data_IF_826682063124
#
_entry.id   IF_826682063124
#
_cell.length_a   1.000
_cell.length_b   1.000
_cell.length_c   1.000
_cell.angle_alpha   90.00
_cell.angle_beta   90.00
_cell.angle_gamma   90.00
#
_symmetry.space_group_name_H-M   'P 1'
#
loop_
_entity.id
_entity.type
_entity.pdbx_description
1 polymer ?
#
# COMPACT_ATOMS: atom_id res chain seq x y z
N UNK A 1 7.31 8.45 8.95
CA UNK A 1 7.69 8.62 7.74
C UNK A 1 8.98 9.28 7.87
N UNK A 2 9.97 8.97 7.54
CA UNK A 2 11.32 9.32 7.89
C UNK A 2 11.89 10.66 7.22
N UNK A 3 12.82 11.32 7.29
CA UNK A 3 12.75 12.59 6.43
C UNK A 3 13.58 12.15 4.95
N UNK A 4 13.27 12.69 4.53
CA UNK A 4 13.05 12.54 2.63
C UNK A 4 13.09 13.53 2.10
N UNK A 5 13.53 13.53 0.25
CA UNK A 5 12.46 13.93 -0.48
C UNK A 5 11.60 13.14 -1.09
N UNK A 6 10.00 13.62 -1.30
CA UNK A 6 9.07 13.00 -1.53
C UNK A 6 8.47 13.84 -2.67
N UNK A 7 7.98 13.13 -3.52
CA UNK A 7 7.91 12.94 -4.67
C UNK A 7 5.85 13.21 -5.02
N UNK A 8 5.60 12.34 -4.89
CA UNK A 8 4.11 11.53 -5.22
C UNK A 8 3.96 11.01 -4.13
N UNK A 9 2.39 11.35 -4.15
CA UNK A 9 1.06 11.33 -3.19
C UNK A 9 0.00 10.38 -3.52
N UNK A 10 -0.29 9.42 -3.56
CA UNK A 10 -1.40 8.96 -3.58
C UNK A 10 -2.61 9.08 -2.41
N UNK A 11 -3.35 8.76 -2.19
CA UNK A 11 -4.56 9.12 -0.98
C UNK A 11 -6.25 8.10 -1.48
N UNK A 12 -6.34 6.93 -1.27
CA UNK A 12 -6.86 5.89 -1.72
C UNK A 12 -8.59 6.60 -1.83
N UNK A 13 -9.25 7.22 -2.85
CA UNK A 13 -11.09 7.36 -2.81
C UNK A 13 -11.55 6.52 -1.98
N UNK A 14 -12.03 5.33 -1.77
CA UNK A 14 -12.86 4.74 -1.53
C UNK A 14 -11.94 4.39 -0.08
N UNK A 15 -10.95 4.71 0.72
CA UNK A 15 -10.40 4.88 2.15
C UNK A 15 -9.32 5.72 2.06
N UNK A 16 -9.93 7.49 2.63
CA UNK A 16 -8.77 8.65 3.13
C UNK A 16 -7.71 7.83 4.02
N UNK A 17 -8.14 6.74 4.75
CA UNK A 17 -6.75 6.58 5.82
C UNK A 17 -5.61 5.72 5.11
N UNK A 18 -5.89 5.38 4.10
CA UNK A 18 -4.90 4.83 3.06
C UNK A 18 -4.30 5.78 1.99
N UNK A 19 -2.97 6.06 2.72
CA UNK A 19 -2.21 6.87 1.85
C UNK A 19 -0.61 6.52 1.37
N UNK A 20 0.12 6.41 0.31
CA UNK A 20 1.03 6.19 -0.36
C UNK A 20 1.95 7.14 -0.64
N UNK A 21 3.11 7.30 -0.32
CA UNK A 21 4.17 8.25 -0.76
C UNK A 21 5.35 8.06 -1.17
N UNK A 22 5.70 8.12 -2.06
CA UNK A 22 6.67 7.92 -2.94
C UNK A 22 8.24 9.09 -2.56
N UNK A 23 9.27 8.14 -2.98
CA UNK A 23 10.54 8.79 -1.92
C UNK A 23 11.44 9.10 -3.98
N UNK A 24 11.80 10.07 -4.05
CA UNK A 24 13.01 10.51 -4.80
C UNK A 24 14.32 9.89 -4.76
N UNK A 25 14.57 9.36 -3.38
CA UNK A 25 15.93 9.16 -2.76
C UNK A 25 16.36 7.66 -3.63
N UNK A 26 17.84 7.44 -3.74
CA UNK A 26 18.16 6.05 -3.90
C UNK A 26 18.30 5.28 -2.85
N UNK A 27 19.18 6.04 -2.13
CA UNK A 27 19.30 5.08 -0.25
C UNK A 27 17.94 5.14 0.28
N UNK A 28 17.58 4.53 1.14
CA UNK A 28 16.46 4.19 1.97
C UNK A 28 15.23 5.24 1.52
N UNK A 29 15.09 5.37 0.00
CA UNK A 29 13.65 5.81 -0.69
C UNK A 29 12.91 4.52 -0.76
N UNK A 30 11.88 4.36 -1.96
CA UNK A 30 10.71 3.39 -2.03
C UNK A 30 9.88 4.34 -2.24
N UNK A 31 8.96 3.33 -1.91
CA UNK A 31 7.09 3.82 -1.51
C UNK A 31 6.90 3.46 -0.02
N UNK A 32 6.13 4.72 0.84
CA UNK A 32 5.40 4.60 2.20
C UNK A 32 4.05 4.06 1.85
N UNK A 33 3.62 3.72 3.01
CA UNK A 33 2.26 3.23 3.30
C UNK A 33 1.89 4.06 4.27
N UNK A 34 0.59 4.42 4.80
CA UNK A 34 -0.09 4.82 5.61
C UNK A 34 -1.38 4.18 6.12
N UNK A 35 -1.94 3.47 6.89
CA UNK A 35 -3.21 2.82 7.21
C UNK A 35 -3.72 3.49 8.04
N UNK A 36 -3.38 4.73 8.69
CA UNK A 36 -3.89 5.81 9.50
C UNK A 36 -3.87 7.06 9.34
N UNK A 37 -4.20 7.60 8.16
CA UNK A 37 -4.28 8.98 7.55
C UNK A 37 -2.73 10.12 7.76
N UNK A 38 -1.60 8.79 7.24
CA UNK A 38 -0.35 9.16 7.49
C UNK A 38 0.34 9.55 9.43
N UNK A 39 -0.62 8.95 9.96
CA UNK A 39 -0.07 9.07 11.87
C UNK A 39 1.47 8.21 11.82
N UNK A 40 0.94 7.00 11.47
CA UNK A 40 2.34 6.18 10.90
C UNK A 40 2.51 5.80 9.66
N UNK A 41 3.56 5.23 9.11
CA UNK A 41 4.31 4.92 7.96
C UNK A 41 4.80 3.74 8.07
N UNK A 42 4.38 2.77 7.21
CA UNK A 42 5.47 0.89 6.93
C UNK A 42 5.85 1.39 5.22
N UNK A 43 7.11 0.62 4.81
CA UNK A 43 7.97 0.22 3.26
C UNK A 43 6.87 -0.60 2.70
N UNK A 44 6.50 0.08 1.44
CA UNK A 44 5.54 -1.24 0.61
C UNK A 44 6.85 -2.11 0.06
N UNK A 45 8.24 -1.80 -0.07
CA UNK A 45 9.26 -2.73 -0.78
C UNK A 45 9.78 -3.60 0.92
N UNK A 46 9.79 -4.87 0.52
CA UNK A 46 10.16 -5.76 1.96
C UNK A 46 11.60 -6.70 1.15
N UNK A 47 12.27 -7.26 1.82
CA UNK A 47 13.12 -7.98 1.87
C UNK A 47 12.63 -8.70 0.85
N UNK A 48 10.92 -9.44 0.77
CA UNK A 48 10.64 -10.30 -0.45
C UNK A 48 10.06 -9.82 -1.85
N UNK A 49 9.74 -8.55 -1.79
CA UNK A 49 9.09 -7.75 -2.49
C UNK A 49 10.44 -6.45 -2.55
N UNK A 50 11.34 -6.97 -3.99
CA UNK A 50 12.20 -5.64 -4.21
C UNK A 50 11.33 -4.51 -5.41
N UNK A 51 11.16 -3.51 -4.88
CA UNK A 51 11.67 -2.49 -6.22
C UNK A 51 12.30 -2.33 -7.15
N UNK A 52 12.14 -2.67 -8.18
CA UNK A 52 13.81 -2.02 -9.15
C UNK A 52 14.41 -1.07 -9.14
N UNK A 53 13.72 -0.16 -8.64
CA UNK A 53 14.70 1.24 -8.44
C UNK A 53 13.53 1.47 -6.95
N UNK A 54 14.59 2.25 -6.20
CA UNK A 54 14.03 2.73 -4.54
C UNK A 54 13.66 4.45 -4.94
N UNK A 55 14.13 5.04 -6.13
CA UNK A 55 13.89 6.67 -6.81
C UNK A 55 12.06 6.12 -7.41
N UNK A 56 11.10 6.52 -6.91
CA UNK A 56 9.95 6.82 -7.52
C UNK A 56 9.63 7.73 -7.82
N UNK A 57 9.32 8.35 -8.75
CA UNK A 57 8.88 10.02 -9.44
C UNK A 57 7.55 10.02 -9.19
N UNK A 58 6.65 8.95 -9.91
CA UNK A 58 5.17 9.62 -9.75
C UNK A 58 4.67 8.11 -9.91
N UNK A 59 3.25 7.81 -9.09
CA UNK A 59 2.46 6.90 -8.72
C UNK A 59 0.96 7.43 -8.97
N UNK A 60 0.29 6.08 -9.87
CA UNK A 60 -1.26 6.68 -10.07
C UNK A 60 -1.67 5.27 -9.67
N UNK A 61 -3.33 5.26 -9.34
CA UNK A 61 -3.81 3.99 -8.95
C UNK A 61 -5.14 3.65 -10.58
N UNK A 62 -4.63 2.68 -10.67
CA UNK A 62 -5.20 1.97 -11.85
C UNK A 62 -6.74 2.39 -12.04
N UNK A 63 -7.39 2.74 -12.87
CA UNK A 63 -8.92 3.44 -12.55
C UNK A 63 -10.04 2.36 -12.51
N UNK A 64 -9.59 1.24 -13.55
CA UNK A 64 -10.01 0.25 -13.27
C UNK A 64 -10.18 -0.47 -11.94
N UNK A 65 -9.33 -0.52 -10.93
CA UNK A 65 -8.36 -1.46 -10.76
C UNK A 65 -7.96 -0.85 -9.24
N UNK A 66 -8.42 -0.03 -8.02
CA UNK A 66 -8.11 0.56 -7.04
C UNK A 66 -6.89 -0.04 -6.24
N UNK A 67 -6.82 -1.38 -6.36
CA UNK A 67 -6.05 -2.27 -5.86
C UNK A 67 -4.79 -2.48 -6.59
N UNK A 68 -4.59 -1.52 -8.18
CA UNK A 68 -3.34 -1.99 -8.61
C UNK A 68 -2.81 -0.47 -8.86
N UNK A 69 -1.23 -0.09 -8.54
CA UNK A 69 -0.70 1.00 -8.23
C UNK A 69 0.06 0.75 -9.43
N UNK A 70 0.25 2.11 -10.44
CA UNK A 70 1.63 2.04 -11.40
C UNK A 70 2.47 3.36 -10.99
N UNK A 71 4.24 2.67 -10.95
CA UNK A 71 4.83 4.01 -10.30
C UNK A 71 6.16 3.76 -11.09
N UNK A 72 6.04 5.00 -11.80
CA UNK A 72 7.28 5.21 -12.50
C UNK A 72 8.88 5.77 -11.78
N UNK A 73 9.90 4.99 -12.26
CA UNK A 73 10.93 5.13 -11.44
C UNK A 73 11.85 6.06 -11.99
N UNK A 74 12.57 6.31 -11.37
CA UNK A 74 14.73 6.56 -12.08
C UNK A 74 14.83 5.66 -12.51
N UNK A 75 15.39 5.40 -14.09
CA UNK A 75 15.67 4.13 -14.99
C UNK A 75 15.80 3.06 -15.20
N UNK A 76 14.48 2.41 -14.23
CA UNK A 76 13.93 1.27 -14.18
C UNK A 76 12.74 1.26 -14.94
N UNK A 77 11.97 2.01 -15.38
CA UNK A 77 11.20 2.08 -16.05
C UNK A 77 9.60 2.28 -15.37
N UNK A 78 8.30 1.44 -15.74
CA UNK A 78 7.19 1.26 -14.85
C UNK A 78 6.83 0.04 -14.37
N UNK A 79 6.68 0.26 -13.23
CA UNK A 79 6.50 -1.14 -12.35
C UNK A 79 5.16 -1.32 -11.72
N UNK A 80 4.02 -2.18 -12.15
CA UNK A 80 2.91 -2.58 -11.13
C UNK A 80 3.26 -3.51 -9.80
N UNK A 81 2.26 -2.53 -8.69
CA UNK A 81 2.00 -2.95 -7.30
C UNK A 81 0.72 -3.23 -7.59
N UNK A 82 0.63 -4.62 -7.11
CA UNK A 82 -0.49 -5.11 -7.19
C UNK A 82 -0.85 -5.33 -5.10
N UNK A 83 -1.85 -4.73 -4.56
CA UNK A 83 -2.23 -4.59 -3.48
C UNK A 83 -3.20 -5.52 -3.03
N UNK A 84 -2.49 -6.56 -1.69
CA UNK A 84 -3.40 -7.29 -1.18
C UNK A 84 -4.50 -6.97 0.08
N UNK A 85 -5.44 -7.09 -0.89
CA UNK A 85 -6.29 -6.55 0.52
C UNK A 85 -6.74 -8.08 0.94
N UNK A 86 -6.22 -8.15 2.23
CA UNK A 86 -7.09 -9.08 3.21
C UNK A 86 -8.44 -8.88 3.21
N UNK A 87 -9.38 -9.53 2.77
CA UNK A 87 -10.65 -10.03 2.49
C UNK A 87 -10.31 -9.92 3.81
N UNK A 88 -11.80 -8.63 3.91
CA UNK A 88 -11.90 -8.92 5.50
C UNK A 88 -11.95 -10.43 6.53
N UNK A 89 -11.56 -10.79 6.85
CA UNK A 89 -11.85 -11.82 7.72
C UNK A 89 -13.04 -11.73 8.13
N UNK A 90 -14.13 -12.62 7.49
CA UNK A 90 -15.32 -12.72 7.90
C UNK A 90 -15.53 -13.64 9.23
N UNK A 91 -15.87 -13.05 10.57
CA UNK A 91 -16.21 -12.96 11.74
C UNK A 91 -16.52 -15.15 11.72
N UNK A 92 -15.45 -15.56 11.82
CA UNK A 92 -16.10 -17.00 12.47
C UNK A 92 -16.46 -17.08 14.23
N UNK A 93 -16.41 -15.83 14.71
CA UNK A 93 -17.00 -16.04 16.25
C UNK A 93 -18.18 -16.13 16.87
N UNK A 94 -19.30 -16.82 15.69
CA UNK A 94 -20.55 -17.08 16.46
C UNK A 94 -20.45 -17.85 16.92
N UNK A 95 -21.33 -17.54 18.56
CA UNK A 95 -21.79 -19.05 19.40
C UNK A 95 -22.32 -19.45 19.16
N UNK A 96 -21.86 -21.15 19.06
CA UNK A 96 -22.76 -22.25 18.90
C UNK A 96 -23.80 -21.78 20.49
N UNK A 97 -25.30 -22.13 20.01
CA UNK A 97 -26.42 -22.09 20.64
C UNK A 97 -26.44 -23.37 21.11
N UNK A 98 -26.28 -24.33 22.09
CA UNK A 98 -26.67 -25.70 22.48
C UNK A 98 -28.11 -25.79 22.29
N UNK A 99 -28.50 -26.81 20.87
CA UNK A 99 -29.81 -27.12 20.76
C UNK A 99 -30.59 -28.10 21.99
N UNK A 100 -31.22 -27.72 22.57
CA UNK A 100 -31.79 -28.55 23.40
C UNK A 100 -32.94 -29.23 22.91
N UNK A 101 -32.74 -30.88 22.75
CA UNK A 101 -34.15 -31.60 22.29
C UNK A 101 -34.15 -32.88 23.58
N UNK A 102 -35.86 -32.49 24.01
CA UNK A 102 -36.56 -33.37 24.57
C UNK A 102 -36.06 -34.75 24.47
#
# INVERSE_FOLDING_TARGET
>A
LPLGNYRSILIDPKNTDEIFVASALENDGGIFFSDDAGMHWKRVDSKEMKLPSRRVWMMAFDPADSNRIFAGSHSSGVYRIDRMHEAAVVDSKQPVVPATVN
#
